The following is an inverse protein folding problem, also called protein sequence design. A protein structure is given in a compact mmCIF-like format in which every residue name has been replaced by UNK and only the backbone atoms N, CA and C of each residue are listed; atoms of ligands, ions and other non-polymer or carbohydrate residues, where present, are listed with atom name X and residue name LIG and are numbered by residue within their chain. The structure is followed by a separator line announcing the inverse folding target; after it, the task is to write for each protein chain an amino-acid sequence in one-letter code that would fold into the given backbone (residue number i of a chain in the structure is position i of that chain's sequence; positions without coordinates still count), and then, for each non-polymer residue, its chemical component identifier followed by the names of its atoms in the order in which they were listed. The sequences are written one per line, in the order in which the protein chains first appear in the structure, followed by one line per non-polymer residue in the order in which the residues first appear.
data_IF_472392327932
#
_entry.id   IF_472392327932
#
_cell.length_a   1.000
_cell.length_b   1.000
_cell.length_c   1.000
_cell.angle_alpha   90.00
_cell.angle_beta   90.00
_cell.angle_gamma   90.00
#
_symmetry.space_group_name_H-M   'P 1'
#
loop_
_entity.id
_entity.type
_entity.pdbx_description
1 polymer ?
#
# COMPACT_ATOMS: atom_id res chain seq x y z
N UNK A 1 52.23 42.31 -19.07
CA UNK A 1 52.36 41.33 -18.44
C UNK A 1 51.06 40.50 -19.41
N UNK A 2 50.79 39.34 -19.49
CA UNK A 2 49.40 38.52 -20.45
C UNK A 2 49.35 37.82 -21.69
N UNK A 3 50.12 37.82 -22.18
CA UNK A 3 50.10 36.93 -23.29
C UNK A 3 50.61 35.34 -23.26
N UNK A 4 51.81 35.04 -22.03
CA UNK A 4 52.27 34.22 -22.11
C UNK A 4 51.77 32.61 -21.05
N UNK A 5 50.89 33.52 -20.57
CA UNK A 5 50.32 32.69 -19.42
C UNK A 5 48.71 32.01 -19.84
N UNK A 6 48.47 32.68 -20.87
CA UNK A 6 47.25 32.13 -21.67
C UNK A 6 47.71 30.93 -22.69
N UNK A 7 48.75 31.28 -23.40
CA UNK A 7 48.47 29.83 -24.41
C UNK A 7 49.09 29.11 -23.48
N UNK A 8 50.00 28.91 -22.21
CA UNK A 8 50.08 27.73 -21.24
C UNK A 8 48.76 26.85 -20.80
N UNK A 9 48.02 28.06 -20.24
CA UNK A 9 46.99 27.59 -20.03
C UNK A 9 45.90 26.65 -21.05
N UNK A 10 45.76 27.38 -22.25
CA UNK A 10 45.25 26.65 -23.10
C UNK A 10 45.58 26.07 -23.45
N UNK A 11 46.79 25.71 -23.62
CA UNK A 11 47.84 24.16 -23.92
C UNK A 11 47.25 23.27 -23.12
N UNK A 12 47.75 23.05 -21.88
CA UNK A 12 46.47 22.41 -20.83
C UNK A 12 45.43 21.93 -20.86
N UNK A 13 44.83 22.71 -21.46
CA UNK A 13 43.61 22.25 -21.48
C UNK A 13 43.14 21.23 -22.33
N UNK A 14 44.19 21.03 -23.60
CA UNK A 14 43.60 19.96 -24.04
C UNK A 14 44.92 19.08 -24.13
N UNK A 15 45.43 18.92 -23.05
CA UNK A 15 46.42 17.64 -22.42
C UNK A 15 45.30 16.64 -22.26
N UNK A 16 45.76 15.43 -23.05
CA UNK A 16 44.88 14.16 -22.85
C UNK A 16 45.84 13.05 -22.03
N UNK A 17 45.98 13.05 -20.79
CA UNK A 17 46.46 12.00 -19.90
C UNK A 17 45.87 10.74 -20.18
N UNK A 18 46.60 9.72 -20.56
CA UNK A 18 46.40 8.23 -20.65
C UNK A 18 47.17 7.31 -19.43
N UNK A 19 46.96 6.62 -19.38
CA UNK A 19 47.49 5.60 -17.99
C UNK A 19 48.05 4.27 -18.84
N UNK A 20 49.20 4.42 -18.13
CA UNK A 20 50.68 3.30 -18.53
C UNK A 20 49.84 2.20 -18.24
N UNK A 21 49.24 0.59 -18.41
CA UNK A 21 49.54 -0.96 -18.30
C UNK A 21 50.31 -1.51 -18.44
N UNK A 22 50.23 -2.25 -17.46
CA UNK A 22 51.05 -3.72 -17.30
C UNK A 22 50.43 -4.80 -17.83
N UNK A 23 50.49 -5.18 -18.85
CA UNK A 23 50.46 -6.97 -19.15
C UNK A 23 50.86 -8.40 -18.50
N UNK A 24 50.78 -8.65 -17.65
CA UNK A 24 50.64 -9.91 -16.86
C UNK A 24 50.61 -11.20 -17.71
N UNK A 25 51.61 -11.60 -18.62
CA UNK A 25 51.27 -12.64 -18.91
C UNK A 25 51.25 -14.48 -18.28
N UNK A 26 50.31 -14.63 -17.12
CA UNK A 26 49.97 -15.39 -16.64
C UNK A 26 48.98 -16.82 -16.91
N UNK A 27 48.66 -17.60 -17.28
CA UNK A 27 47.54 -18.25 -17.34
C UNK A 27 46.51 -18.47 -16.25
N UNK A 28 46.84 -18.85 -15.12
CA UNK A 28 46.19 -18.58 -13.92
C UNK A 28 45.09 -17.70 -14.01
N UNK A 29 46.01 -15.91 -13.79
CA UNK A 29 45.42 -14.96 -13.62
C UNK A 29 44.40 -14.77 -14.76
N UNK A 30 44.90 -15.37 -15.64
CA UNK A 30 44.13 -14.63 -17.56
C UNK A 30 42.77 -15.49 -17.17
N UNK A 31 42.99 -17.00 -16.64
CA UNK A 31 41.87 -17.58 -16.85
C UNK A 31 40.88 -17.12 -15.63
N UNK A 32 41.71 -16.70 -14.42
CA UNK A 32 40.77 -16.14 -13.26
C UNK A 32 39.52 -15.19 -13.69
N UNK A 33 40.67 -13.86 -14.17
CA UNK A 33 40.03 -12.76 -14.82
C UNK A 33 38.59 -13.11 -16.23
N UNK A 34 39.10 -13.96 -16.86
CA UNK A 34 37.89 -14.19 -18.01
C UNK A 34 36.77 -15.03 -17.36
N UNK A 35 36.94 -15.86 -15.84
CA UNK A 35 35.49 -16.21 -15.03
C UNK A 35 34.93 -15.06 -14.53
N UNK A 36 35.90 -14.67 -14.03
CA UNK A 36 35.31 -13.47 -13.19
C UNK A 36 34.04 -12.86 -14.51
N UNK A 37 35.00 -12.06 -15.53
CA UNK A 37 34.22 -11.44 -16.63
C UNK A 37 33.01 -12.53 -17.32
N UNK A 38 33.17 -13.27 -17.35
CA UNK A 38 32.17 -13.93 -18.09
C UNK A 38 30.94 -14.07 -17.04
N UNK A 39 31.20 -14.27 -15.58
CA UNK A 39 30.31 -14.64 -13.91
C UNK A 39 29.55 -13.05 -13.77
N UNK A 40 30.33 -11.81 -14.23
CA UNK A 40 29.62 -10.74 -14.12
C UNK A 40 28.51 -10.61 -15.27
N UNK A 41 29.01 -10.63 -16.74
CA UNK A 41 28.60 -11.22 -17.70
C UNK A 41 27.31 -11.33 -17.77
N UNK A 42 27.26 -12.65 -17.19
CA UNK A 42 26.43 -13.39 -16.74
C UNK A 42 24.92 -13.14 -16.03
N UNK A 43 25.47 -12.77 -14.75
CA UNK A 43 24.68 -11.86 -14.16
C UNK A 43 24.10 -10.64 -14.54
N UNK A 44 24.35 -9.81 -15.03
CA UNK A 44 24.06 -8.90 -15.94
C UNK A 44 22.43 -9.33 -16.52
N UNK A 45 23.48 -9.87 -17.64
CA UNK A 45 22.16 -10.43 -18.65
C UNK A 45 21.09 -11.17 -18.26
N UNK A 46 21.39 -12.25 -17.24
CA UNK A 46 20.51 -12.97 -17.17
C UNK A 46 19.94 -12.59 -15.71
N UNK A 47 20.41 -11.96 -14.84
CA UNK A 47 19.56 -11.48 -13.69
C UNK A 47 19.01 -9.92 -13.55
N UNK A 48 20.05 -9.04 -14.20
CA UNK A 48 19.19 -8.01 -14.02
C UNK A 48 18.02 -7.09 -15.75
N UNK A 49 19.09 -7.91 -16.58
CA UNK A 49 18.23 -7.88 -17.70
C UNK A 49 17.09 -8.69 -18.13
N UNK A 50 16.97 -10.01 -17.67
CA UNK A 50 16.09 -11.32 -18.21
C UNK A 50 14.87 -11.00 -16.80
N UNK A 51 15.42 -11.27 -15.45
CA UNK A 51 14.83 -11.85 -14.59
C UNK A 51 14.30 -10.39 -13.72
N UNK A 52 15.22 -9.39 -14.05
CA UNK A 52 14.56 -7.77 -13.16
C UNK A 52 14.39 -6.67 -14.11
N UNK A 53 14.24 -7.08 -15.48
CA UNK A 53 13.94 -6.30 -16.80
C UNK A 53 14.36 -4.74 -16.47
N UNK A 54 15.87 -4.76 -15.93
CA UNK A 54 16.34 -3.41 -15.71
C UNK A 54 16.27 -2.30 -16.86
N UNK A 55 16.10 -2.95 -18.11
CA UNK A 55 15.73 -2.03 -19.26
C UNK A 55 14.62 -1.22 -19.56
N UNK A 56 13.42 -1.69 -18.58
CA UNK A 56 12.38 -0.88 -18.54
C UNK A 56 11.92 -0.18 -17.25
N UNK A 57 11.02 1.10 -18.04
CA UNK A 57 10.94 1.60 -16.36
C UNK A 57 9.58 1.48 -16.55
N UNK A 58 9.36 1.48 -14.85
CA UNK A 58 8.15 0.74 -14.51
C UNK A 58 7.33 1.82 -13.78
N UNK A 59 5.93 1.99 -13.99
CA UNK A 59 5.08 2.48 -13.07
C UNK A 59 4.01 1.83 -12.01
N UNK A 60 4.30 2.03 -11.05
CA UNK A 60 3.56 1.88 -9.86
C UNK A 60 2.03 2.55 -9.67
N UNK A 61 2.06 3.71 -10.10
CA UNK A 61 0.69 4.87 -9.73
C UNK A 61 -0.11 4.41 -10.82
N UNK A 62 -0.82 3.14 -10.78
CA UNK A 62 -2.26 2.87 -11.18
C UNK A 62 -3.09 3.44 -10.55
N UNK A 63 -4.15 3.99 -11.77
CA UNK A 63 -5.28 4.80 -11.39
C UNK A 63 -6.49 3.40 -11.62
N UNK A 64 -6.94 3.16 -10.73
CA UNK A 64 -8.33 2.35 -10.93
C UNK A 64 -9.29 2.87 -10.47
N UNK A 65 -10.94 2.66 -12.02
CA UNK A 65 -11.58 2.98 -11.34
C UNK A 65 -12.48 1.14 -11.61
N UNK A 66 -13.59 0.98 -10.19
CA UNK A 66 -14.07 0.04 -10.21
C UNK A 66 -15.85 0.17 -10.46
N UNK A 67 -16.63 -0.41 -10.97
CA UNK A 67 -18.30 -0.79 -10.75
C UNK A 67 -18.29 -2.31 -10.73
N UNK A 68 -19.31 -2.11 -9.97
CA UNK A 68 -20.04 -3.80 -8.85
C UNK A 68 -21.35 -3.72 -9.51
N UNK A 69 -21.53 -4.91 -10.00
CA UNK A 69 -23.37 -5.03 -10.37
C UNK A 69 -23.51 -6.57 -9.47
N UNK A 70 -24.74 -6.58 -8.95
CA UNK A 70 -25.06 -7.36 -8.34
C UNK A 70 -26.74 -7.98 -8.93
N UNK A 71 -26.43 -9.55 -9.13
CA UNK A 71 -27.99 -9.88 -9.81
C UNK A 71 -27.99 -11.24 -9.23
N UNK A 72 -29.55 -11.11 -8.82
CA UNK A 72 -30.08 -12.43 -8.16
C UNK A 72 -31.36 -11.95 -7.52
N UNK A 73 -32.25 -12.89 -7.51
CA UNK A 73 -33.46 -12.96 -6.60
C UNK A 73 -33.58 -13.96 -5.83
N UNK A 74 -34.38 -13.77 -4.60
CA UNK A 74 -34.63 -15.23 -3.58
C UNK A 74 -35.89 -14.98 -3.41
N UNK A 75 -36.87 -15.75 -2.53
CA UNK A 75 -37.95 -16.14 -2.09
C UNK A 75 -37.84 -16.00 -0.75
N UNK A 76 -38.52 -15.90 0.16
CA UNK A 76 -38.12 -16.44 1.35
C UNK A 76 -39.91 -16.37 1.88
N UNK A 77 -40.12 -17.16 2.76
CA UNK A 77 -41.71 -17.22 3.28
C UNK A 77 -41.34 -17.54 4.97
N UNK A 78 -40.99 -16.63 5.98
CA UNK A 78 -41.18 -17.02 7.28
C UNK A 78 -42.31 -16.36 7.99
N UNK A 79 -42.52 -17.08 9.11
CA UNK A 79 -43.42 -16.58 10.05
C UNK A 79 -43.55 -15.18 10.54
N UNK A 80 -42.08 -14.16 10.61
CA UNK A 80 -42.47 -13.25 11.18
C UNK A 80 -42.37 -11.89 9.96
N UNK A 81 -42.11 -12.22 8.75
CA UNK A 81 -41.62 -11.42 7.39
C UNK A 81 -42.99 -11.89 6.03
N UNK A 82 -43.67 -13.07 6.39
CA UNK A 82 -44.74 -13.51 5.57
C UNK A 82 -43.67 -14.03 4.19
N UNK A 83 -44.55 -14.14 3.29
CA UNK A 83 -44.40 -13.86 1.91
C UNK A 83 -43.43 -12.43 1.30
N UNK A 84 -41.99 -12.64 1.20
CA UNK A 84 -41.14 -11.69 0.14
C UNK A 84 -40.11 -12.10 -0.63
N UNK A 85 -40.31 -11.42 -2.05
CA UNK A 85 -39.21 -11.39 -2.49
C UNK A 85 -38.07 -10.47 -2.43
N UNK A 86 -37.20 -10.81 -2.29
CA UNK A 86 -35.47 -10.33 -2.43
C UNK A 86 -35.08 -9.92 -3.63
N UNK A 87 -34.70 -8.66 -3.89
CA UNK A 87 -33.98 -8.11 -5.11
C UNK A 87 -32.63 -7.47 -4.70
N UNK A 88 -32.01 -6.80 -5.92
CA UNK A 88 -30.84 -6.35 -5.64
C UNK A 88 -30.62 -5.21 -4.72
N UNK A 89 -32.07 -4.29 -4.72
CA UNK A 89 -32.25 -3.08 -4.16
C UNK A 89 -32.54 -3.34 -2.75
N UNK A 90 -33.25 -4.52 -2.42
CA UNK A 90 -33.26 -5.19 -0.68
C UNK A 90 -32.25 -5.65 0.35
N UNK A 91 -31.45 -6.21 -0.57
CA UNK A 91 -29.96 -6.78 -0.18
C UNK A 91 -28.91 -6.18 -0.43
N UNK A 92 -28.54 -5.09 -1.32
CA UNK A 92 -26.58 -4.92 -1.57
C UNK A 92 -27.23 -3.44 -1.25
N UNK A 93 -26.02 -3.13 -0.37
CA UNK A 93 -26.12 -2.23 0.46
C UNK A 93 -24.10 -1.50 0.07
N UNK A 94 -23.88 -0.44 0.21
CA UNK A 94 -24.72 0.42 -0.53
C UNK A 94 -24.84 0.35 -2.04
N UNK A 95 -26.29 0.87 -2.84
CA UNK A 95 -26.49 0.47 -4.25
C UNK A 95 -25.86 1.33 -5.44
N UNK A 96 -24.84 2.14 -4.96
CA UNK A 96 -24.21 3.00 -6.19
C UNK A 96 -23.18 1.30 -6.58
N UNK A 97 -22.72 0.51 -6.34
CA UNK A 97 -21.83 -0.05 -6.98
C UNK A 97 -20.46 0.29 -7.49
N UNK A 98 -19.63 0.78 -6.21
CA UNK A 98 -18.19 1.34 -6.08
C UNK A 98 -17.41 -0.06 -5.90
N UNK A 99 -15.77 -0.03 -5.36
CA UNK A 99 -15.07 -0.95 -4.66
C UNK A 99 -15.41 -1.87 -3.76
N UNK A 100 -16.07 -1.35 -2.95
CA UNK A 100 -16.63 -2.32 -1.58
C UNK A 100 -18.71 -2.35 -1.91
N UNK A 101 -18.87 -3.64 -1.74
CA UNK A 101 -20.53 -3.67 -1.67
C UNK A 101 -20.64 -4.74 -0.74
N UNK A 102 -21.96 -4.99 -0.37
CA UNK A 102 -22.27 -5.50 0.91
C UNK A 102 -23.70 -6.42 0.27
N UNK A 103 -23.71 -7.76 0.82
CA UNK A 103 -24.80 -8.72 0.34
C UNK A 103 -25.03 -9.03 1.55
N UNK A 104 -26.29 -8.29 1.58
CA UNK A 104 -27.49 -9.20 2.99
C UNK A 104 -27.53 -10.31 2.73
N UNK A 105 -27.39 -11.66 4.04
CA UNK A 105 -27.43 -12.81 4.36
C UNK A 105 -28.44 -13.39 5.18
N UNK A 106 -27.97 -12.49 6.14
CA UNK A 106 -29.03 -12.55 7.11
C UNK A 106 -29.76 -11.34 8.01
N UNK A 107 -30.89 -11.37 8.47
CA UNK A 107 -31.78 -10.22 8.50
C UNK A 107 -32.77 -10.08 10.02
N UNK A 108 -32.25 -9.29 10.98
CA UNK A 108 -33.63 -9.23 11.88
C UNK A 108 -34.52 -7.60 11.80
N UNK A 109 -35.37 -8.00 12.00
CA UNK A 109 -36.15 -7.05 11.83
C UNK A 109 -37.17 -6.56 12.98
N UNK A 110 -37.25 -5.29 13.22
CA UNK A 110 -38.20 -5.09 14.41
C UNK A 110 -39.05 -4.02 13.61
N UNK A 111 -39.97 -4.18 13.46
CA UNK A 111 -40.79 -3.74 12.74
C UNK A 111 -41.68 -2.60 13.56
N UNK A 112 -42.32 -1.08 13.16
CA UNK A 112 -43.42 -0.14 13.69
C UNK A 112 -42.87 -0.08 15.22
N UNK A 113 -41.32 0.20 15.20
CA UNK A 113 -40.98 1.11 16.27
C UNK A 113 -41.50 2.34 16.53
N UNK A 114 -41.73 3.60 17.64
CA UNK A 114 -42.29 4.24 18.31
C UNK A 114 -41.24 4.94 19.32
N UNK A 115 -41.38 6.27 19.23
CA UNK A 115 -40.44 6.84 20.40
C UNK A 115 -41.63 7.14 21.92
N UNK A 116 -41.60 5.69 22.73
CA UNK A 116 -41.99 5.50 23.95
C UNK A 116 -41.30 4.81 24.80
N UNK A 117 -42.11 4.82 26.00
CA UNK A 117 -41.11 3.89 27.24
C UNK A 117 -41.71 2.53 27.03
N UNK A 118 -40.48 1.55 26.68
CA UNK A 118 -40.63 0.50 27.25
C UNK A 118 -39.33 -0.39 27.70
N UNK A 119 -39.70 -1.48 28.25
CA UNK A 119 -38.76 -2.01 28.51
C UNK A 119 -37.49 -2.53 28.18
N UNK A 120 -36.33 -2.66 29.02
CA UNK A 120 -35.28 -3.01 27.93
C UNK A 120 -34.66 -4.10 27.41
N UNK A 121 -33.75 -4.40 26.79
CA UNK A 121 -33.25 -6.00 26.43
C UNK A 121 -32.55 -6.29 26.90
N UNK A 122 -33.38 -7.78 28.10
CA UNK A 122 -32.32 -9.09 29.12
C UNK A 122 -31.24 -8.78 28.45
N UNK A 123 -30.52 -9.07 27.39
CA UNK A 123 -29.48 -9.23 27.22
C UNK A 123 -28.32 -7.90 26.96
N UNK A 124 -28.70 -7.57 27.90
CA UNK A 124 -27.67 -5.91 28.37
C UNK A 124 -27.43 -5.99 29.77
N UNK A 125 -26.09 -6.26 30.43
CA UNK A 125 -26.44 -6.43 31.44
C UNK A 125 -26.85 -5.09 32.68
N UNK A 126 -26.32 -4.03 32.10
CA UNK A 126 -26.66 -2.51 33.26
C UNK A 126 -28.56 -2.13 32.50
N UNK A 127 -28.98 -3.22 31.83
CA UNK A 127 -30.40 -2.93 32.01
C UNK A 127 -31.10 -3.85 33.36
N UNK A 128 -30.32 -4.25 34.15
CA UNK A 128 -30.73 -5.34 34.35
C UNK A 128 -30.99 -4.65 35.93
N UNK A 129 -32.22 -5.07 36.46
CA UNK A 129 -32.80 -4.20 38.00
C UNK A 129 -33.54 -5.45 38.46
N UNK A 130 -33.43 -5.13 40.40
CA UNK A 130 -34.24 -5.59 40.71
C UNK A 130 -35.09 -4.71 41.59
N UNK A 131 -34.75 -3.01 41.76
CA UNK A 131 -35.88 -2.30 42.70
C UNK A 131 -35.74 -1.13 41.91
N UNK A 132 -36.38 -0.10 41.65
CA UNK A 132 -36.19 0.98 40.96
C UNK A 132 -35.31 1.92 41.38
N UNK A 133 -34.29 1.47 42.36
CA UNK A 133 -33.05 2.63 42.57
C UNK A 133 -32.36 1.93 41.82
N UNK A 134 -32.39 0.71 41.52
CA UNK A 134 -31.49 0.33 40.43
C UNK A 134 -31.66 1.21 39.00
N UNK A 135 -32.35 1.29 38.75
CA UNK A 135 -32.25 2.27 37.53
C UNK A 135 -32.86 3.80 37.45
N UNK A 136 -31.26 4.71 37.97
CA UNK A 136 -31.27 6.18 38.11
C UNK A 136 -32.24 6.83 36.44
N UNK A 137 -32.98 7.72 37.09
CA UNK A 137 -33.58 8.38 36.01
C UNK A 137 -32.88 9.38 35.33
N UNK A 138 -32.75 9.62 33.94
CA UNK A 138 -32.13 10.40 32.69
C UNK A 138 -30.69 9.74 32.44
N UNK A 139 -30.11 8.81 33.13
CA UNK A 139 -28.92 7.99 32.79
C UNK A 139 -29.64 7.05 31.26
N UNK A 140 -28.37 7.28 30.61
CA UNK A 140 -28.18 6.54 29.55
C UNK A 140 -27.85 4.99 30.03
N UNK A 141 -28.34 4.01 29.15
CA UNK A 141 -28.24 2.78 29.42
C UNK A 141 -26.82 2.27 28.47
N UNK A 142 -26.13 1.50 29.34
CA UNK A 142 -24.63 1.12 28.65
C UNK A 142 -24.36 0.25 27.62
N UNK A 143 -24.22 0.28 26.34
CA UNK A 143 -24.46 -0.38 25.43
C UNK A 143 -25.54 -1.05 25.31
N UNK A 144 -26.57 -0.16 25.63
CA UNK A 144 -28.30 -0.07 25.78
C UNK A 144 -28.88 1.18 24.68
N UNK A 145 -30.38 1.14 24.34
CA UNK A 145 -31.20 1.57 23.56
C UNK A 145 -31.35 3.00 23.69
N UNK A 146 -31.40 3.27 25.10
CA UNK A 146 -32.26 4.55 25.54
C UNK A 146 -31.91 4.95 26.92
N UNK A 147 -32.82 5.88 27.66
CA UNK A 147 -32.29 6.43 28.64
C UNK A 147 -33.72 5.83 29.76
N UNK A 148 -32.56 5.46 30.68
CA UNK A 148 -33.74 4.55 31.76
C UNK A 148 -34.73 5.85 32.55
N UNK A 149 -35.90 5.89 32.94
CA UNK A 149 -36.86 6.68 33.28
C UNK A 149 -37.00 6.52 34.79
N UNK A 150 -36.40 5.65 35.18
CA UNK A 150 -36.44 5.43 37.31
C UNK A 150 -37.12 4.15 37.41
N UNK A 151 -37.95 3.48 36.58
CA UNK A 151 -38.77 2.57 37.25
C UNK A 151 -37.97 0.87 36.30
N UNK A 152 -38.33 -0.45 37.19
CA UNK A 152 -37.94 -1.35 37.09
C UNK A 152 -39.30 -2.26 36.83
N UNK A 153 -39.44 -2.78 35.26
CA UNK A 153 -40.19 -3.78 34.54
C UNK A 153 -39.45 -5.29 35.11
N UNK A 154 -40.62 -5.76 35.68
CA UNK A 154 -40.39 -7.26 36.50
C UNK A 154 -41.48 -8.12 35.51
N UNK A 155 -41.19 -9.22 34.41
CA UNK A 155 -41.84 -9.89 34.05
C UNK A 155 -42.14 -11.12 34.54
N UNK A 156 -43.51 -10.97 35.56
CA UNK A 156 -44.24 -12.21 35.86
C UNK A 156 -43.65 -12.20 37.35
N UNK A 157 -43.42 -13.55 37.98
CA UNK A 157 -43.26 -13.50 39.33
C UNK A 157 -41.81 -13.63 39.60
N UNK A 158 -40.68 -13.29 38.60
CA UNK A 158 -39.17 -13.06 38.43
C UNK A 158 -38.87 -12.32 39.48
N UNK A 159 -38.32 -11.77 40.12
CA UNK A 159 -37.62 -11.07 40.96
C UNK A 159 -36.79 -10.12 40.46
N UNK A 160 -35.62 -10.85 39.29
CA UNK A 160 -35.46 -9.90 37.90
C UNK A 160 -35.88 -9.24 37.16
N UNK A 161 -35.91 -8.30 37.15
CA UNK A 161 -36.72 -7.21 36.12
C UNK A 161 -35.70 -6.53 35.35
N UNK A 162 -35.92 -5.65 33.97
CA UNK A 162 -35.35 -4.50 33.08
C UNK A 162 -35.86 -3.49 33.49
N UNK A 163 -35.07 -2.34 33.06
CA UNK A 163 -35.13 -0.84 33.56
C UNK A 163 -36.13 -0.12 32.50
N UNK A 164 -36.96 0.42 32.73
CA UNK A 164 -37.67 1.02 31.50
C UNK A 164 -37.11 2.24 31.16
N UNK A 165 -37.07 2.49 29.70
CA UNK A 165 -36.50 3.36 28.42
C UNK A 165 -37.18 4.11 27.91
N UNK A 166 -36.46 5.16 28.09
CA UNK A 166 -37.64 6.25 26.98
C UNK A 166 -36.34 5.69 25.70
N UNK A 167 -37.27 5.14 24.29
CA UNK A 167 -36.12 4.39 23.42
C UNK A 167 -37.49 4.31 22.28
N UNK A 168 -36.77 3.86 21.09
CA UNK A 168 -37.61 3.22 20.22
C UNK A 168 -38.31 1.95 20.37
N UNK A 169 -39.19 1.72 20.75
CA UNK A 169 -40.23 0.65 20.99
C UNK A 169 -40.98 0.14 20.37
N UNK A 170 -41.06 -1.32 19.89
CA UNK A 170 -39.97 -1.58 21.18
C UNK A 170 -39.08 -2.00 21.06
N UNK A 171 -37.71 -2.68 21.75
CA UNK A 171 -36.18 -2.82 21.18
C UNK A 171 -35.99 -3.69 20.66
N UNK A 172 -34.86 -3.77 20.24
CA UNK A 172 -34.40 -5.35 20.12
C UNK A 172 -34.05 -6.25 20.77
N UNK A 173 -34.98 -7.38 20.68
CA UNK A 173 -34.88 -8.79 21.84
C UNK A 173 -34.31 -9.90 21.25
N UNK A 174 -34.30 -9.90 19.94
CA UNK A 174 -34.05 -11.11 19.24
C UNK A 174 -32.67 -11.47 19.19
N UNK A 175 -32.14 -12.82 19.73
CA UNK A 175 -31.23 -13.51 19.53
C UNK A 175 -30.52 -13.54 18.43
N UNK A 176 -29.37 -13.65 18.82
CA UNK A 176 -28.57 -14.22 17.47
C UNK A 176 -28.96 -15.22 16.55
N UNK A 177 -29.22 -14.89 15.04
CA UNK A 177 -29.63 -15.70 13.85
C UNK A 177 -28.88 -17.26 13.96
N UNK A 178 -28.90 -18.55 14.28
CA UNK A 178 -28.88 -19.58 13.72
C UNK A 178 -28.63 -20.33 12.64
N UNK A 179 -29.40 -19.72 11.83
CA UNK A 179 -29.46 -19.89 10.53
C UNK A 179 -29.63 -18.55 9.38
N UNK A 180 -29.40 -18.92 7.94
CA UNK A 180 -28.82 -17.85 7.23
C UNK A 180 -30.33 -17.41 6.70
N UNK A 181 -31.16 -16.90 6.59
CA UNK A 181 -32.34 -16.01 5.95
C UNK A 181 -32.16 -16.29 4.29
N UNK A 182 -31.11 -15.85 3.82
CA UNK A 182 -30.86 -15.74 2.20
C UNK A 182 -29.77 -16.72 1.94
N UNK A 183 -30.31 -17.91 2.68
CA UNK A 183 -29.14 -19.23 1.89
C UNK A 183 -28.92 -19.55 0.60
N UNK A 184 -29.78 -19.01 -0.13
CA UNK A 184 -29.47 -18.92 -2.09
C UNK A 184 -28.79 -18.03 -2.03
N UNK A 185 -28.18 -16.70 -1.90
CA UNK A 185 -27.64 -15.91 -2.16
C UNK A 185 -26.23 -16.72 -2.77
N UNK A 186 -25.90 -17.73 -2.46
CA UNK A 186 -24.63 -18.66 -2.99
C UNK A 186 -24.78 -18.41 -4.13
N UNK A 187 -25.98 -18.53 -4.97
CA UNK A 187 -26.34 -18.48 -6.67
C UNK A 187 -26.19 -17.20 -7.45
N UNK A 188 -26.01 -16.27 -6.85
CA UNK A 188 -25.82 -14.74 -6.98
C UNK A 188 -24.58 -14.30 -7.77
N UNK A 189 -24.60 -13.13 -8.41
CA UNK A 189 -23.70 -13.32 -9.60
C UNK A 189 -23.56 -11.58 -9.67
N UNK A 190 -22.51 -11.56 -9.01
CA UNK A 190 -21.32 -9.79 -9.20
C UNK A 190 -20.68 -9.73 -10.82
N UNK A 191 -20.88 -8.70 -11.24
CA UNK A 191 -20.21 -8.22 -12.53
C UNK A 191 -19.35 -7.17 -11.54
N UNK A 192 -18.31 -7.29 -12.21
CA UNK A 192 -17.50 -6.16 -11.64
C UNK A 192 -16.22 -5.88 -12.38
N UNK A 193 -16.45 -4.87 -13.41
CA UNK A 193 -15.78 -4.08 -14.20
C UNK A 193 -14.99 -3.35 -13.73
N UNK A 194 -13.48 -3.22 -14.00
CA UNK A 194 -12.50 -2.74 -13.95
C UNK A 194 -11.93 -1.43 -15.23
N UNK A 195 -11.67 -0.41 -14.85
CA UNK A 195 -11.06 0.41 -15.45
C UNK A 195 -9.17 0.35 -15.20
N UNK A 196 -8.41 0.60 -15.60
CA UNK A 196 -7.17 0.81 -14.86
C UNK A 196 -6.46 1.86 -16.25
N UNK A 197 -5.83 2.39 -15.82
CA UNK A 197 -4.70 3.52 -16.43
C UNK A 197 -3.40 4.06 -15.42
N UNK A 198 -2.60 3.62 -16.41
CA UNK A 198 -0.76 3.44 -16.42
C UNK A 198 -0.64 5.11 -16.43
N UNK A 199 -0.77 6.31 -16.01
CA UNK A 199 -0.28 7.37 -16.39
C UNK A 199 0.89 7.96 -17.02
N UNK A 200 2.00 7.02 -16.48
CA UNK A 200 3.46 7.89 -17.29
C UNK A 200 3.41 7.43 -18.05
N UNK A 201 2.78 5.88 -18.67
CA UNK A 201 2.56 5.28 -19.73
C UNK A 201 1.91 5.81 -20.92
N UNK A 202 1.04 6.40 -20.58
CA UNK A 202 -0.48 7.34 -20.81
C UNK A 202 -1.35 5.57 -21.84
N UNK A 203 -0.86 3.97 -20.59
CA UNK A 203 -2.35 3.19 -21.38
C UNK A 203 -3.21 2.89 -20.10
N UNK A 204 -4.04 2.38 -20.62
CA UNK A 204 -5.57 2.07 -20.46
C UNK A 204 -6.17 1.09 -21.16
N UNK A 205 -6.57 -0.25 -19.85
CA UNK A 205 -6.89 -1.31 -20.27
C UNK A 205 -8.34 -1.35 -19.37
N UNK A 206 -8.87 -2.14 -19.96
CA UNK A 206 -9.99 -2.82 -19.04
C UNK A 206 -10.23 -4.27 -19.18
N UNK A 207 -10.51 -4.83 -17.27
CA UNK A 207 -10.59 -6.22 -17.70
C UNK A 207 -11.84 -6.92 -18.38
N UNK A 208 -12.98 -6.65 -19.02
CA UNK A 208 -13.43 -6.74 -19.73
C UNK A 208 -12.92 -7.06 -21.08
N UNK A 209 -12.43 -8.35 -21.89
CA UNK A 209 -12.39 -8.52 -23.34
C UNK A 209 -13.42 -7.78 -24.02
N UNK A 210 -12.77 -7.03 -25.19
CA UNK A 210 -13.25 -6.40 -26.35
C UNK A 210 -13.76 -7.06 -27.13
N UNK A 211 -14.87 -7.58 -27.34
CA UNK A 211 -15.24 -8.35 -28.04
C UNK A 211 -16.40 -8.05 -28.83
N UNK A 212 -17.20 -8.26 -29.80
CA UNK A 212 -18.04 -8.32 -30.41
C UNK A 212 -19.19 -9.26 -30.12
N UNK A 213 -18.92 -9.73 -29.53
CA UNK A 213 -20.03 -10.89 -28.75
C UNK A 213 -21.36 -10.26 -27.65
N UNK A 214 -21.96 -10.05 -27.91
CA UNK A 214 -22.96 -9.75 -26.86
C UNK A 214 -23.58 -10.75 -25.76
N UNK A 215 -23.27 -12.02 -26.57
CA UNK A 215 -23.87 -13.27 -25.89
C UNK A 215 -23.02 -13.83 -24.97
N UNK A 216 -21.50 -13.47 -25.00
CA UNK A 216 -20.48 -13.75 -24.02
C UNK A 216 -20.99 -13.05 -22.81
N UNK A 217 -21.40 -11.60 -22.46
CA UNK A 217 -21.79 -11.37 -20.97
C UNK A 217 -22.94 -11.86 -20.70
N UNK A 218 -23.48 -12.58 -21.26
CA UNK A 218 -24.80 -13.37 -20.85
C UNK A 218 -24.89 -14.92 -20.11
N UNK A 219 -23.87 -15.63 -20.74
CA UNK A 219 -23.81 -16.81 -20.52
C UNK A 219 -22.52 -16.87 -19.65
N UNK A 220 -21.31 -16.29 -19.67
CA UNK A 220 -20.16 -16.18 -19.35
C UNK A 220 -20.16 -16.75 -17.84
N UNK A 221 -18.88 -17.49 -17.12
CA UNK A 221 -18.87 -17.66 -15.96
C UNK A 221 -17.45 -17.71 -15.78
N UNK A 222 -16.86 -16.57 -14.31
CA UNK A 222 -15.80 -17.12 -13.63
C UNK A 222 -15.34 -18.31 -13.78
N UNK A 223 -14.54 -18.79 -13.91
CA UNK A 223 -13.88 -20.06 -13.43
C UNK A 223 -12.85 -20.74 -14.25
N UNK A 224 -11.52 -22.08 -13.83
CA UNK A 224 -10.62 -22.26 -14.37
C UNK A 224 -10.29 -22.18 -16.00
N UNK A 225 -11.64 -21.98 -16.69
CA UNK A 225 -12.06 -22.95 -17.86
C UNK A 225 -11.59 -20.99 -18.71
N UNK A 226 -12.70 -20.16 -17.73
CA UNK A 226 -12.71 -19.31 -18.58
C UNK A 226 -12.33 -17.86 -17.53
N UNK A 227 -11.01 -17.83 -17.39
CA UNK A 227 -10.19 -17.15 -16.44
C UNK A 227 -10.58 -15.44 -16.90
N UNK A 228 -10.60 -14.71 -17.70
CA UNK A 228 -11.40 -13.63 -17.88
C UNK A 228 -13.16 -12.98 -18.25
N UNK A 229 -13.99 -14.43 -17.73
CA UNK A 229 -15.22 -13.57 -17.60
C UNK A 229 -15.18 -12.54 -16.57
N UNK A 230 -15.82 -11.52 -16.13
CA UNK A 230 -16.46 -10.95 -15.36
C UNK A 230 -17.76 -10.79 -14.60
N UNK A 231 -18.37 -12.12 -14.62
CA UNK A 231 -18.87 -12.47 -13.96
C UNK A 231 -18.49 -13.28 -12.99
N UNK A 232 -18.82 -13.45 -11.49
CA UNK A 232 -18.53 -14.23 -10.85
C UNK A 232 -19.66 -14.57 -9.74
N UNK A 233 -19.72 -15.85 -9.57
CA UNK A 233 -20.86 -16.76 -8.38
C UNK A 233 -20.23 -16.54 -7.28
N UNK A 234 -21.25 -15.77 -6.42
CA UNK A 234 -20.93 -15.33 -4.94
C UNK A 234 -20.56 -16.85 -3.81
N UNK A 235 -21.30 -17.60 -4.18
CA UNK A 235 -20.57 -19.09 -3.77
C UNK A 235 -19.31 -19.52 -4.23
N UNK A 236 -18.70 -19.47 -5.26
CA UNK A 236 -17.35 -19.79 -5.83
C UNK A 236 -16.44 -18.32 -5.39
N UNK A 237 -16.84 -17.40 -5.19
CA UNK A 237 -15.76 -16.50 -4.91
C UNK A 237 -15.71 -17.44 -3.16
N UNK A 238 -16.62 -17.29 -2.41
CA UNK A 238 -16.40 -17.55 -1.01
C UNK A 238 -15.16 -18.93 -0.80
N UNK A 239 -15.76 -19.78 -2.09
CA UNK A 239 -15.14 -21.32 -1.72
C UNK A 239 -14.08 -20.99 -2.57
N UNK A 240 -13.11 -20.21 -2.90
CA UNK A 240 -11.52 -19.70 -3.55
C UNK A 240 -10.57 -19.62 -2.35
N UNK A 241 -11.64 -18.72 -1.30
CA UNK A 241 -11.03 -18.49 -0.02
C UNK A 241 -10.89 -19.77 0.69
N UNK A 242 -11.09 -20.96 0.06
CA UNK A 242 -11.37 -21.83 1.46
C UNK A 242 -12.30 -21.57 2.90
N UNK A 243 -13.56 -21.34 2.45
CA UNK A 243 -14.58 -20.96 3.81
C UNK A 243 -15.67 -21.71 3.10
N UNK A 244 -16.59 -21.78 3.69
CA UNK A 244 -18.30 -22.20 3.25
C UNK A 244 -19.33 -21.37 3.83
N UNK A 245 -19.99 -20.73 2.45
CA UNK A 245 -21.35 -19.88 2.30
C UNK A 245 -21.73 -19.51 3.13
N UNK A 246 -22.63 -20.79 3.33
CA UNK A 246 -23.51 -21.17 4.54
C UNK A 246 -23.28 -21.02 5.95
N UNK A 247 -21.94 -21.00 6.43
CA UNK A 247 -21.61 -20.60 7.55
C UNK A 247 -21.21 -18.86 7.93
N UNK A 248 -20.66 -18.42 6.67
CA UNK A 248 -20.48 -17.36 6.99
C UNK A 248 -21.99 -16.10 6.86
N UNK A 249 -22.71 -16.85 5.87
CA UNK A 249 -24.04 -16.18 5.63
C UNK A 249 -24.45 -16.37 7.34
N UNK A 250 -24.62 -16.80 8.17
CA UNK A 250 -25.22 -16.76 9.41
C UNK A 250 -24.84 -15.08 9.83
N UNK A 251 -23.72 -15.06 10.63
CA UNK A 251 -22.72 -13.74 10.98
C UNK A 251 -22.48 -12.96 10.50
N UNK A 252 -21.83 -13.14 9.24
CA UNK A 252 -21.24 -12.29 8.19
C UNK A 252 -20.22 -12.63 8.28
N UNK A 253 -19.59 -11.82 7.41
CA UNK A 253 -17.75 -11.32 6.67
C UNK A 253 -17.52 -10.82 6.03
N UNK A 254 -15.95 -10.85 6.05
CA UNK A 254 -15.37 -9.83 5.38
C UNK A 254 -14.58 -10.59 4.16
N UNK A 255 -14.78 -10.19 2.54
CA UNK A 255 -13.89 -11.32 1.64
C UNK A 255 -13.66 -9.99 0.48
N UNK A 256 -11.94 -10.38 0.79
CA UNK A 256 -11.25 -9.40 -0.45
C UNK A 256 -11.14 -10.46 -1.95
N UNK A 257 -11.64 -9.32 -2.58
CA UNK A 257 -11.45 -9.91 -4.41
C UNK A 257 -9.96 -8.88 -4.75
N UNK A 258 -9.01 -9.29 -4.95
CA UNK A 258 -7.66 -8.83 -5.52
C UNK A 258 -8.22 -9.15 -7.22
N UNK A 259 -7.41 -7.91 -7.48
CA UNK A 259 -7.02 -8.08 -8.58
C UNK A 259 -5.70 -7.34 -9.71
N UNK A 260 -4.72 -8.18 -9.77
CA UNK A 260 -3.05 -7.64 -9.78
C UNK A 260 -3.30 -7.83 -11.39
N UNK A 261 -2.59 -6.73 -11.71
CA UNK A 261 -2.35 -6.39 -13.34
C UNK A 261 -0.77 -6.24 -13.31
N UNK A 262 0.15 -6.81 -13.76
CA UNK A 262 1.47 -7.11 -14.13
C UNK A 262 1.82 -7.27 -15.74
N UNK A 263 1.84 -5.99 -16.00
CA UNK A 263 1.81 -5.58 -17.38
C UNK A 263 2.71 -5.28 -18.22
N UNK A 264 3.60 -5.96 -19.54
CA UNK A 264 4.74 -5.73 -20.03
C UNK A 264 4.10 -4.87 -21.46
N UNK A 265 4.38 -3.40 -20.61
CA UNK A 265 3.78 -2.78 -22.28
C UNK A 265 5.30 -2.54 -23.78
N UNK A 266 5.76 -3.75 -23.58
CA UNK A 266 6.63 -4.08 -24.86
C UNK A 266 6.27 -4.70 -25.43
N UNK A 267 5.22 -5.72 -25.07
CA UNK A 267 4.31 -6.40 -25.75
C UNK A 267 2.63 -6.22 -26.14
N UNK A 268 2.13 -6.75 -26.62
CA UNK A 268 0.79 -6.34 -27.39
C UNK A 268 -0.19 -6.05 -26.18
N UNK A 269 -0.73 -5.41 -26.40
CA UNK A 269 -1.81 -5.08 -25.52
C UNK A 269 -2.68 -5.86 -24.92
N UNK A 270 -3.06 -6.98 -25.57
CA UNK A 270 -3.61 -8.31 -25.72
C UNK A 270 -3.24 -9.31 -24.24
N UNK A 271 -2.14 -9.38 -24.27
CA UNK A 271 -0.99 -10.02 -23.33
C UNK A 271 -1.26 -9.63 -21.86
N UNK A 272 -1.66 -8.30 -21.79
CA UNK A 272 -2.03 -7.11 -20.45
C UNK A 272 -3.22 -7.96 -19.39
N UNK A 273 -3.28 -9.08 -19.01
CA UNK A 273 -4.55 -9.25 -18.43
C UNK A 273 -4.45 -9.44 -16.72
N UNK A 274 -5.35 -9.38 -16.12
CA UNK A 274 -5.98 -8.98 -14.64
C UNK A 274 -5.79 -10.65 -14.06
N UNK A 275 -5.05 -11.11 -13.21
CA UNK A 275 -4.88 -12.29 -12.03
C UNK A 275 -5.73 -11.78 -11.17
N UNK A 276 -6.99 -12.69 -10.95
CA UNK A 276 -7.99 -12.55 -10.04
C UNK A 276 -7.44 -13.68 -8.30
N UNK A 277 -7.11 -12.82 -7.29
CA UNK A 277 -7.13 -13.93 -5.79
C UNK A 277 -8.16 -13.15 -5.05
N UNK A 278 -8.57 -14.12 -4.32
CA UNK A 278 -9.71 -14.15 -3.37
C UNK A 278 -8.94 -14.88 -1.54
N UNK A 279 -9.31 -13.89 -0.86
CA UNK A 279 -8.92 -14.27 0.54
C UNK A 279 -9.77 -13.83 1.19
N UNK A 280 -10.15 -14.07 2.46
CA UNK A 280 -10.83 -13.90 3.65
C UNK A 280 -9.83 -13.02 4.61
N UNK A 281 -10.75 -11.49 4.34
CA UNK A 281 -10.34 -10.47 5.30
C UNK A 281 -10.17 -10.50 7.23
N UNK A 282 -11.77 -10.70 7.39
CA UNK A 282 -12.08 -11.36 8.53
C UNK A 282 -11.31 -12.06 9.15
N UNK A 283 -10.59 -12.04 10.66
CA UNK A 283 -9.82 -13.03 11.46
C UNK A 283 -10.87 -14.75 11.47
N UNK A 284 -10.15 -15.41 10.81
CA UNK A 284 -10.66 -16.68 11.09
C UNK A 284 -10.44 -17.41 12.37
N UNK A 285 -9.30 -16.71 12.86
CA UNK A 285 -8.46 -17.67 14.21
C UNK A 285 -9.62 -17.27 15.40
N UNK A 286 -10.36 -16.58 15.19
CA UNK A 286 -11.09 -15.54 16.78
C UNK A 286 -12.33 -16.84 17.12
N UNK A 287 -11.87 -17.96 17.13
CA UNK A 287 -12.87 -19.15 17.33
C UNK A 287 -13.72 -18.88 18.80
N UNK A 288 -12.80 -17.92 19.72
CA UNK A 288 -13.34 -17.11 21.01
C UNK A 288 -13.52 -15.58 21.03
N UNK A 289 -13.58 -14.85 20.15
CA UNK A 289 -14.04 -13.37 19.47
C UNK A 289 -15.12 -12.67 20.00
N UNK A 290 -15.72 -11.61 20.82
CA UNK A 290 -16.47 -12.06 21.20
C UNK A 290 -17.34 -11.04 19.96
N UNK A 291 -16.75 -10.55 18.88
CA UNK A 291 -17.00 -9.84 17.51
C UNK A 291 -16.57 -10.93 16.23
N UNK A 292 -17.02 -11.88 16.67
CA UNK A 292 -16.90 -13.02 15.27
C UNK A 292 -18.20 -12.34 14.00
N UNK A 293 -17.52 -11.78 13.06
CA UNK A 293 -18.31 -11.12 11.93
C UNK A 293 -18.92 -10.08 11.45
N UNK A 294 -19.51 -10.12 10.72
CA UNK A 294 -20.13 -8.28 10.27
C UNK A 294 -21.37 -8.21 10.03
N UNK A 295 -21.84 -7.57 10.68
CA UNK A 295 -23.39 -6.67 11.08
C UNK A 295 -23.18 -5.31 11.36
N UNK A 296 -24.26 -4.76 10.85
CA UNK A 296 -24.57 -3.25 10.93
C UNK A 296 -26.54 -3.25 11.28
N UNK A 297 -26.55 -2.06 11.79
CA UNK A 297 -28.52 -1.57 11.79
C UNK A 297 -28.20 -0.41 11.07
N UNK A 298 -29.62 -0.31 10.10
CA UNK A 298 -30.36 0.61 9.32
C UNK A 298 -31.71 0.56 10.10
N UNK A 299 -32.38 1.76 9.95
CA UNK A 299 -33.55 2.24 10.00
C UNK A 299 -34.60 2.63 9.00
N UNK A 300 -35.11 2.05 8.35
CA UNK A 300 -36.55 2.58 7.26
C UNK A 300 -37.30 3.77 8.18
N UNK A 301 -37.49 5.03 7.90
CA UNK A 301 -38.44 6.28 8.18
C UNK A 301 -39.72 6.10 7.69
N UNK A 302 -41.11 5.91 8.29
CA UNK A 302 -42.21 6.22 7.67
C UNK A 302 -42.87 7.19 8.92
N UNK A 303 -44.03 7.50 8.05
CA UNK A 303 -45.29 8.51 8.84
C UNK A 303 -46.11 7.92 8.99
N UNK A 304 -47.18 7.70 10.35
CA UNK A 304 -48.61 7.20 9.90
C UNK A 304 -49.17 8.68 9.47
N UNK A 305 -51.06 8.02 9.68
CA UNK A 305 -51.96 8.98 9.23
C UNK A 305 -51.86 9.80 10.05
N UNK A 306 -51.97 9.84 11.24
CA UNK A 306 -52.00 10.72 12.85
C UNK A 306 -50.37 11.95 12.29
N UNK A 307 -49.43 11.78 11.64
CA UNK A 307 -48.21 12.31 11.76
C UNK A 307 -47.26 11.78 12.38
N UNK A 308 -47.19 11.10 13.09
CA UNK A 308 -46.66 10.19 13.91
C UNK A 308 -45.21 9.20 13.46
N UNK A 309 -44.11 9.90 13.42
CA UNK A 309 -43.19 8.76 13.09
C UNK A 309 -42.93 7.62 13.58
N UNK A 310 -42.98 6.40 12.95
CA UNK A 310 -42.34 5.46 13.34
C UNK A 310 -41.34 4.74 12.88
N UNK A 311 -40.57 3.64 12.77
CA UNK A 311 -39.53 3.32 11.71
C UNK A 311 -39.31 1.63 11.95
N UNK A 312 -39.29 1.13 10.92
CA UNK A 312 -38.79 -0.08 11.10
C UNK A 312 -37.05 -0.44 11.31
N UNK A 313 -36.31 -0.83 12.09
CA UNK A 313 -35.30 -1.12 12.50
C UNK A 313 -34.48 -2.85 11.73
N UNK A 314 -33.90 -2.70 11.26
CA UNK A 314 -33.03 -3.34 10.67
C UNK A 314 -31.51 -4.14 10.95
N UNK A 315 -31.50 -5.08 11.32
CA UNK A 315 -30.20 -4.98 11.89
C UNK A 315 -29.80 -6.80 11.00
N UNK A 316 -28.67 -6.16 9.96
CA UNK A 316 -28.23 -6.83 8.88
C UNK A 316 -26.88 -7.49 8.99
N UNK A 317 -27.21 -8.81 8.42
CA UNK A 317 -25.80 -9.86 8.59
C UNK A 317 -25.48 -10.01 6.96
N UNK A 318 -24.11 -10.48 6.69
CA UNK A 318 -23.88 -10.17 5.41
C UNK A 318 -22.40 -10.34 5.14
N UNK A 319 -22.13 -10.42 3.35
CA UNK A 319 -21.11 -10.42 3.38
C UNK A 319 -20.42 -9.23 2.82
N UNK A 320 -19.33 -8.63 3.12
CA UNK A 320 -18.89 -7.29 2.68
C UNK A 320 -17.81 -7.99 1.63
N UNK A 321 -17.77 -7.61 0.33
CA UNK A 321 -17.07 -8.00 -0.42
C UNK A 321 -16.09 -6.73 -0.67
N UNK A 322 -14.71 -6.71 -0.36
CA UNK A 322 -13.75 -5.47 -0.99
C UNK A 322 -12.62 -5.65 -2.29
N UNK A 323 -13.16 -5.05 -3.19
CA UNK A 323 -12.53 -5.22 -4.47
C UNK A 323 -11.24 -4.33 -4.70
N UNK A 324 -9.90 -5.04 -4.33
CA UNK A 324 -9.04 -4.28 -4.42
C UNK A 324 -7.95 -4.30 -5.38
N UNK A 325 -7.53 -3.04 -6.44
CA UNK A 325 -6.92 -3.18 -7.58
C UNK A 325 -5.44 -3.01 -7.06
N UNK A 326 -4.42 -3.84 -7.68
CA UNK A 326 -2.64 -3.59 -7.96
C UNK A 326 -2.04 -3.82 -9.27
N UNK A 327 -1.56 -2.50 -9.41
CA UNK A 327 -0.47 -3.41 -10.67
C UNK A 327 0.53 -2.92 -10.87
N UNK A 328 1.76 -3.17 -11.91
CA UNK A 328 2.89 -2.42 -11.83
C UNK A 328 2.79 -2.20 -13.49
N UNK A 329 3.02 -1.62 -14.69
CA UNK A 329 3.46 -1.78 -15.96
C UNK A 329 4.98 -1.38 -15.94
N UNK A 330 5.86 -1.93 -17.00
CA UNK A 330 6.63 -1.58 -17.50
C UNK A 330 6.99 -1.49 -18.70
N UNK A 331 7.72 -0.39 -19.41
CA UNK A 331 8.26 -0.08 -20.63
C UNK A 331 9.20 0.04 -20.53
N UNK A 332 9.78 -0.39 -21.97
CA UNK A 332 11.54 -0.23 -22.42
C UNK A 332 11.69 1.48 -22.38
N UNK A 333 12.98 1.70 -21.82
CA UNK A 333 13.35 3.09 -21.56
C UNK A 333 15.13 2.95 -21.84
N UNK A 334 15.48 3.96 -22.22
CA UNK A 334 16.83 4.06 -22.85
C UNK A 334 17.57 4.36 -21.35
N UNK A 335 17.03 5.40 -20.47
CA UNK A 335 17.50 5.74 -19.35
C UNK A 335 17.92 4.81 -18.67
N UNK A 336 17.04 3.88 -17.80
CA UNK A 336 17.15 2.86 -17.33
C UNK A 336 18.30 1.68 -17.72
N UNK A 337 18.55 1.18 -18.79
CA UNK A 337 19.15 0.42 -19.84
C UNK A 337 20.99 0.98 -20.24
N UNK A 338 21.07 1.88 -20.19
CA UNK A 338 22.25 2.50 -19.76
C UNK A 338 22.76 2.84 -18.61
N UNK A 339 22.19 3.08 -17.77
CA UNK A 339 22.61 2.94 -16.40
C UNK A 339 22.68 2.13 -15.85
N UNK A 340 22.37 1.17 -16.26
CA UNK A 340 22.16 -0.42 -15.91
C UNK A 340 23.63 -1.36 -16.37
N UNK A 341 23.81 -0.83 -17.83
CA UNK A 341 24.83 -1.09 -18.41
C UNK A 341 26.23 -0.52 -18.18
N UNK A 342 26.09 0.81 -17.80
CA UNK A 342 27.15 1.58 -17.46
C UNK A 342 27.83 0.91 -15.92
N UNK A 343 26.71 1.02 -14.92
CA UNK A 343 27.02 0.10 -13.55
C UNK A 343 27.44 -1.17 -13.80
N UNK A 344 26.87 -2.15 -14.71
CA UNK A 344 27.78 -3.41 -15.23
C UNK A 344 29.02 -2.86 -15.19
N UNK A 345 29.33 -1.84 -16.54
CA UNK A 345 30.74 -1.79 -16.58
C UNK A 345 31.68 -1.64 -15.28
N UNK A 346 31.34 -0.60 -14.06
CA UNK A 346 31.51 -0.32 -13.46
C UNK A 346 31.99 -1.97 -12.83
N UNK A 347 31.39 -2.28 -12.37
CA UNK A 347 31.90 -3.40 -11.42
C UNK A 347 32.60 -4.65 -12.45
N UNK A 348 32.19 -4.93 -13.88
CA UNK A 348 33.85 -5.23 -14.13
C UNK A 348 35.04 -4.31 -13.32
N UNK A 349 35.33 -3.11 -13.11
CA UNK A 349 36.42 -2.84 -13.37
C UNK A 349 36.92 -3.41 -11.12
N UNK A 350 35.79 -3.55 -10.32
CA UNK A 350 36.03 -4.33 -9.70
C UNK A 350 36.59 -5.74 -9.12
N UNK A 351 36.17 -6.43 -10.42
CA UNK A 351 36.77 -7.79 -10.70
C UNK A 351 38.33 -7.73 -11.42
N UNK A 352 38.63 -6.50 -11.95
CA UNK A 352 39.88 -6.36 -12.54
C UNK A 352 41.03 -5.76 -10.59
N UNK A 353 40.20 -5.11 -9.80
CA UNK A 353 40.56 -4.65 -8.99
C UNK A 353 41.04 -6.17 -7.86
N UNK A 354 40.01 -7.21 -8.16
CA UNK A 354 40.31 -8.72 -7.38
C UNK A 354 41.45 -9.44 -8.04
N UNK A 355 41.58 -9.21 -8.86
CA UNK A 355 42.61 -9.70 -10.00
C UNK A 355 44.13 -9.31 -9.47
N UNK A 356 44.37 -8.14 -9.64
CA UNK A 356 45.17 -8.03 -9.30
C UNK A 356 45.81 -7.94 -8.01
N UNK A 357 44.99 -7.96 -6.86
CA UNK A 357 45.25 -8.35 -5.91
C UNK A 357 45.45 -9.69 -5.24
N UNK A 358 45.18 -10.53 -6.55
CA UNK A 358 45.74 -11.65 -6.54
C UNK A 358 46.69 -12.19 -7.50
N UNK A 359 46.91 -11.45 -8.06
CA UNK A 359 48.14 -11.21 -9.03
C UNK A 359 49.72 -10.63 -8.00
N UNK A 360 49.59 -9.51 -6.76
CA UNK A 360 50.32 -8.99 -6.60
C UNK A 360 50.35 -9.51 -4.66
N UNK A 361 49.70 -10.14 -4.65
CA UNK A 361 49.85 -11.04 -3.07
C UNK A 361 50.33 -12.87 -3.28
N UNK A 362 49.18 -13.36 -4.41
CA UNK A 362 48.89 -14.32 -3.95
C UNK A 362 49.61 -15.48 -4.59
N UNK A 363 51.01 -15.07 -6.01
CA UNK A 363 51.22 -15.86 -6.64
C UNK A 363 52.72 -15.80 -6.45
N UNK A 364 53.76 -16.98 -6.83
CA UNK A 364 54.61 -17.25 -6.44
C UNK A 364 56.52 -16.69 -6.88
N UNK A 365 55.62 -15.50 -8.03
CA UNK A 365 56.52 -14.77 -8.77
C UNK A 365 56.13 -13.42 -8.02
N UNK A 366 55.30 -12.85 -6.99
CA UNK A 366 54.90 -11.72 -6.64
C UNK A 366 55.67 -10.55 -6.52
N UNK A 367 57.14 -11.05 -6.26
CA UNK A 367 57.77 -9.85 -6.46
C UNK A 367 58.64 -8.72 -7.36
N UNK A 368 58.53 -10.26 -8.53
CA UNK A 368 58.36 -9.43 -10.16
C UNK A 368 57.31 -8.62 -10.69
N UNK A 369 56.26 -8.78 -10.11
CA UNK A 369 54.93 -8.30 -10.69
C UNK A 369 54.85 -7.22 -9.92
N UNK A 370 55.22 -6.84 -8.47
CA UNK A 370 55.27 -5.99 -7.75
C UNK A 370 56.05 -4.84 -8.35
N UNK A 371 57.50 -5.25 -9.13
CA UNK A 371 58.24 -4.74 -8.87
C UNK A 371 58.30 -3.65 -10.24
N UNK A 372 57.30 -4.31 -11.19
CA UNK A 372 56.51 -3.88 -12.06
C UNK A 372 55.47 -2.97 -12.50
N UNK A 373 54.87 -3.22 -11.32
CA UNK A 373 53.78 -2.52 -11.07
C UNK A 373 53.93 -0.87 -10.34
N UNK A 374 54.65 -0.92 -9.40
CA UNK A 374 55.13 -0.20 -8.43
C UNK A 374 56.58 0.55 -8.80
N UNK A 375 56.54 1.67 -9.30
CA UNK A 375 57.92 2.44 -9.06
C UNK A 375 58.09 3.48 -7.56
N UNK A 376 58.96 2.62 -7.03
CA UNK A 376 59.47 3.63 -5.59
C UNK A 376 60.32 5.09 -6.17
N UNK A 377 59.67 5.97 -5.74
CA UNK A 377 59.98 7.45 -5.87
C UNK A 377 60.63 7.93 -4.72
N UNK A 378 61.86 7.76 -4.55
CA UNK A 378 62.29 8.68 -3.49
C UNK A 378 62.52 10.22 -3.61
N UNK A 379 61.78 10.93 -2.68
CA UNK A 379 61.83 12.17 -2.48
C UNK A 379 63.32 13.06 -2.88
N UNK A 380 63.96 13.07 -3.73
CA UNK A 380 65.10 13.89 -3.54
C UNK A 380 64.50 15.30 -3.40
N UNK A 381 64.92 16.15 -2.22
CA UNK A 381 64.21 17.58 -2.00
C UNK A 381 65.49 17.76 -3.16
N UNK A 382 64.78 19.04 -3.97
CA UNK A 382 65.54 20.01 -4.94
C UNK A 382 66.71 20.69 -3.69
N UNK A 383 67.76 20.59 -3.45
CA UNK A 383 68.97 21.10 -3.28
C UNK A 383 69.64 21.76 -4.09
N UNK A 384 69.20 22.18 -5.07
CA UNK A 384 70.13 22.69 -6.43
C UNK A 384 69.15 23.77 -7.26
N UNK A 385 68.86 24.57 -6.98
CA UNK A 385 68.50 26.33 -7.08
C UNK A 385 68.24 27.22 -6.13
N UNK A 386 69.17 27.66 -4.85
CA UNK A 386 69.31 28.50 -4.51
C UNK A 386 70.17 30.14 -4.60
N UNK A 387 70.35 29.78 -5.98
CA UNK A 387 71.96 31.05 -6.28
C UNK A 387 71.56 31.37 -7.92
N UNK A 388 70.68 32.20 -8.00
CA UNK A 388 70.92 33.68 -8.37
C UNK A 388 69.32 34.48 -8.35
N UNK A 389 69.90 36.28 -8.41
CA UNK A 389 68.84 37.08 -8.27
C UNK A 389 67.79 36.77 -7.00
N UNK A 390 67.43 37.41 -6.07
CA UNK A 390 67.97 39.17 -5.83
C UNK A 390 67.84 40.05 -4.89
N UNK A 391 68.23 41.32 -5.25
CA UNK A 391 68.36 41.97 -3.63
C UNK A 391 67.20 42.44 -2.96
N UNK A 392 66.97 42.65 -1.70
CA UNK A 392 66.10 42.93 -0.57
C UNK A 392 66.60 44.47 -0.51
N UNK A 393 65.29 45.60 0.27
CA UNK A 393 64.27 45.12 1.32
C UNK A 393 63.45 46.45 1.02
N UNK A 394 62.34 46.89 2.13
CA UNK A 394 62.79 46.15 3.51
C UNK A 394 61.37 45.20 4.13
N UNK A 395 61.61 45.02 5.54
CA UNK A 395 60.73 44.05 6.62
C UNK A 395 60.01 44.71 7.05
N UNK A 396 58.61 44.02 7.27
CA UNK A 396 58.00 43.86 8.44
C UNK A 396 57.85 42.64 9.22
N UNK A 397 58.35 41.51 10.39
CA UNK A 397 58.09 40.97 10.94
C UNK A 397 57.15 39.63 10.63
N UNK A 398 57.23 38.46 11.40
CA UNK A 398 56.66 37.24 11.74
C UNK A 398 56.01 37.42 12.86
N UNK A 399 54.97 36.54 13.00
CA UNK A 399 54.96 35.30 14.04
C UNK A 399 54.11 34.26 13.88
N UNK A 400 54.39 33.22 13.88
CA UNK A 400 54.40 31.61 14.15
C UNK A 400 52.77 31.23 14.17
N UNK A 401 52.17 30.00 13.82
CA UNK A 401 52.32 28.90 14.04
C UNK A 401 51.82 27.89 13.79
N UNK A 402 52.13 26.53 12.90
CA UNK A 402 51.51 25.52 13.58
C UNK A 402 50.59 24.57 12.41
N UNK A 403 51.12 23.85 11.56
CA UNK A 403 50.93 22.54 11.44
C UNK A 403 49.55 22.08 10.69
N UNK A 404 49.23 22.05 9.37
CA UNK A 404 48.73 20.67 8.89
C UNK A 404 49.61 19.79 9.43
N UNK A 405 48.44 18.80 9.94
CA UNK A 405 47.55 16.89 9.94
C UNK A 405 46.75 16.40 9.16
N UNK A 406 47.15 15.69 7.84
CA UNK A 406 46.29 14.73 7.28
C UNK A 406 45.49 13.73 8.63
N UNK A 407 43.96 13.95 8.71
CA UNK A 407 43.60 12.89 9.58
C UNK A 407 42.64 11.85 7.99
N UNK A 408 42.99 10.59 8.31
CA UNK A 408 42.13 9.33 7.83
C UNK A 408 41.02 9.55 8.81
N UNK A 409 40.28 9.22 8.27
CA UNK A 409 38.61 8.61 8.58
C UNK A 409 38.17 7.40 8.56
N UNK A 410 38.17 6.53 9.59
CA UNK A 410 37.46 5.27 9.76
C UNK A 410 36.37 5.75 10.47
N UNK A 411 35.27 4.40 9.86
CA UNK A 411 33.98 4.53 10.58
C UNK A 411 33.07 4.25 11.41
N UNK A 412 31.62 4.87 11.29
CA UNK A 412 30.79 5.24 12.57
C UNK A 412 30.37 3.88 13.73
N UNK A 413 30.64 4.36 14.81
CA UNK A 413 29.84 3.70 15.98
C UNK A 413 29.12 4.88 17.27
N UNK A 414 28.12 4.27 17.12
CA UNK A 414 27.03 5.22 18.61
C UNK A 414 27.58 4.89 19.50
N UNK A 415 27.39 6.62 20.34
CA UNK A 415 26.46 6.20 21.53
C UNK A 415 26.56 7.23 22.70
N UNK A 416 25.57 7.98 23.07
CA UNK A 416 25.47 8.42 24.46
C UNK A 416 25.95 10.15 24.81
N UNK A 417 24.36 11.02 24.44
CA UNK A 417 24.36 12.45 24.85
C UNK A 417 25.66 13.26 25.84
N UNK A 418 25.83 14.27 25.78
CA UNK A 418 26.23 15.49 26.59
C UNK A 418 25.09 16.32 27.07
N UNK A 419 25.87 17.01 28.31
CA UNK A 419 24.53 17.66 29.56
C UNK A 419 24.33 19.18 29.11
N UNK A 420 23.35 19.37 29.80
CA UNK A 420 22.45 20.72 30.20
C UNK A 420 23.32 22.31 30.60
N UNK A 421 22.82 22.83 30.12
CA UNK A 421 23.24 24.21 31.00
C UNK A 421 23.90 24.71 31.32
N UNK A 422 23.72 26.09 30.40
CA UNK A 422 23.39 27.39 31.19
C UNK A 422 22.88 28.60 30.30
N UNK A 423 21.80 29.43 29.97
CA UNK A 423 20.90 30.29 29.87
C UNK A 423 21.52 31.67 29.25
N UNK A 424 21.11 31.92 28.32
CA UNK A 424 19.79 33.03 27.89
C UNK A 424 20.34 34.27 28.29
N UNK A 425 20.07 35.64 28.21
CA UNK A 425 18.77 36.23 28.06
C UNK A 425 18.49 36.61 26.34
N UNK A 426 16.90 36.67 26.01
CA UNK A 426 16.26 37.06 25.17
C UNK A 426 15.50 38.38 25.24
N UNK A 427 15.36 38.80 23.41
CA UNK A 427 14.28 40.23 22.98
C UNK A 427 14.38 39.82 21.60
N UNK A 428 13.02 40.73 21.31
CA UNK A 428 11.62 40.27 20.98
C UNK A 428 11.31 39.76 19.26
N UNK A 429 9.71 39.43 19.29
CA UNK A 429 9.94 39.09 17.69
C UNK A 429 9.48 39.99 16.26
N UNK A 430 9.59 39.60 15.04
CA UNK A 430 8.74 40.74 13.93
C UNK A 430 7.56 40.50 14.06
N UNK A 431 7.01 40.74 13.22
CA UNK A 431 5.52 40.58 12.99
C UNK A 431 5.20 40.24 11.20
N UNK A 432 4.26 39.65 11.54
CA UNK A 432 3.31 38.85 10.40
C UNK A 432 2.85 39.97 9.22
N UNK A 433 2.84 40.29 8.07
CA UNK A 433 2.13 40.86 7.19
C UNK A 433 2.07 40.49 5.90
N UNK A 434 0.37 39.76 5.52
CA UNK A 434 -0.43 39.11 4.40
C UNK A 434 0.14 40.56 2.95
N UNK A 435 -0.10 39.70 2.02
CA UNK A 435 -0.72 40.37 0.83
C UNK A 435 -0.62 39.24 -0.40
N UNK A 436 -1.19 38.35 -1.14
CA UNK A 436 -2.43 38.72 -1.63
C UNK A 436 -1.91 39.32 -3.20
N UNK A 437 -1.81 38.60 -4.36
CA UNK A 437 -1.48 39.23 -5.60
C UNK A 437 -2.84 39.12 -6.63
N UNK A 438 -3.70 39.49 -6.71
CA UNK A 438 -4.83 39.40 -7.68
C UNK A 438 -4.62 39.31 -9.22
N UNK A 439 -5.53 38.53 -9.94
CA UNK A 439 -6.01 38.52 -11.10
C UNK A 439 -5.99 40.13 -11.67
N UNK A 440 -5.46 40.01 -13.24
CA UNK A 440 -6.10 41.02 -14.04
C UNK A 440 -5.87 40.25 -15.41
N UNK A 441 -6.87 40.42 -15.96
CA UNK A 441 -7.42 40.44 -17.47
C UNK A 441 -6.80 40.07 -18.81
N UNK A 442 -7.19 39.10 -19.32
CA UNK A 442 -8.47 39.76 -20.61
C UNK A 442 -8.68 40.97 -21.76
N UNK A 443 -7.67 41.06 -22.52
CA UNK A 443 -8.31 41.23 -23.61
C UNK A 443 -7.64 41.46 -25.03
N UNK A 444 -8.50 41.17 -26.34
CA UNK A 444 -8.40 41.27 -27.88
C UNK A 444 -7.95 40.07 -28.45
N UNK A 445 -8.68 39.91 -29.94
CA UNK A 445 -8.83 38.85 -30.40
C UNK A 445 -9.00 37.58 -30.42
#
# INVERSE_FOLDING_TARGET
MGQAGCKGLSQSLFDYKTEKYVIAKNKKVGLLYRLLQVSILTYLVVWVFLVKKGYQDTDTSLQSSIVTKVKGVTFTNTSELGERLWDVADYVIPPQGENVFFVVTNLIVTANQRQETCAESESIPDAWCYTDSDCPPGEPVVAGNGVKTGRCLRVGSMQRGTCEVFAWCPVETKPRPVKPLLGKAEDFTVYIKNFIRFPKFNFSKTNVLDTNDRAFLKSCRFGPKNPYCPIFRLGSVVSWTGSNFQEIAVQGGVIGIQIEWDCDLDKAPSECNPHYSFSRLDNKFSENSISSGYNFRFAKYYRDAAGVEFRTLMKAYGIRFDVMVNGKAGKFSLIPTVVNIGSGVALMGAGAFVCDLVLIYFIKKRHFYRDKKYEEVRATWLQGRMSRTQESPPTLDCVERGRFSLVFLPRPQMTTRPPACCALPAVPPFPQAYSAAASLSSLYV
#
